data_IF_690896032116
#
_entry.id   IF_690896032116
#
_cell.length_a   1.000
_cell.length_b   1.000
_cell.length_c   1.000
_cell.angle_alpha   90.00
_cell.angle_beta   90.00
_cell.angle_gamma   90.00
#
_symmetry.space_group_name_H-M   'P 1'
#
loop_
_entity.id
_entity.type
_entity.pdbx_description
1 polymer ?
#
# COMPACT_ATOMS: atom_id res chain seq x y z
N UNK A 1 0.43 2.41 -34.83
CA UNK A 1 -0.24 3.42 -33.50
C UNK A 1 0.90 3.78 -32.25
N UNK A 2 0.85 4.95 -31.76
CA UNK A 2 1.44 5.17 -31.12
C UNK A 2 0.91 4.18 -29.23
N UNK A 3 1.69 3.36 -28.95
CA UNK A 3 1.21 2.54 -27.73
C UNK A 3 0.97 3.68 -26.83
N UNK A 4 0.05 3.78 -26.20
CA UNK A 4 0.00 4.34 -24.75
C UNK A 4 1.09 4.04 -23.80
N UNK A 5 1.09 4.74 -23.15
CA UNK A 5 2.55 4.53 -21.62
C UNK A 5 2.01 3.82 -20.91
N UNK A 6 2.88 2.97 -20.74
CA UNK A 6 1.90 1.60 -19.91
C UNK A 6 1.80 1.92 -18.29
N UNK A 7 2.03 3.33 -18.04
CA UNK A 7 1.32 3.80 -16.84
C UNK A 7 1.30 5.72 -17.13
N UNK A 8 0.52 6.00 -16.83
CA UNK A 8 0.35 7.47 -16.52
C UNK A 8 -0.28 7.85 -14.89
N UNK A 9 0.14 9.68 -14.71
CA UNK A 9 -0.06 9.68 -13.40
C UNK A 9 -1.41 10.38 -13.60
N UNK A 10 -2.07 9.80 -12.82
CA UNK A 10 -3.50 10.73 -12.71
C UNK A 10 -3.56 12.16 -12.77
N UNK A 11 -4.38 12.74 -12.61
CA UNK A 11 -4.83 13.85 -12.55
C UNK A 11 -4.40 14.51 -11.22
N UNK A 12 -3.68 15.51 -10.52
CA UNK A 12 -3.55 16.07 -9.08
C UNK A 12 -2.61 14.92 -8.62
N UNK A 13 -1.76 13.77 -9.00
CA UNK A 13 -1.12 13.22 -8.34
C UNK A 13 0.37 13.96 -8.03
N UNK A 14 0.25 13.76 -6.51
CA UNK A 14 1.44 14.58 -5.86
C UNK A 14 1.74 14.17 -4.73
N UNK A 15 3.28 13.78 -4.71
CA UNK A 15 3.91 13.06 -3.35
C UNK A 15 4.31 14.00 -2.14
N UNK A 16 4.17 14.02 -1.21
CA UNK A 16 4.60 14.69 -0.20
C UNK A 16 5.00 14.12 1.21
N UNK A 17 6.13 14.85 1.42
CA UNK A 17 7.11 13.83 2.81
C UNK A 17 6.53 14.19 3.97
N UNK A 18 6.29 13.18 5.22
CA UNK A 18 5.59 13.18 6.21
C UNK A 18 7.17 13.87 6.79
N UNK A 19 7.30 15.20 7.07
CA UNK A 19 8.44 15.42 8.10
C UNK A 19 9.15 14.38 8.88
N UNK A 20 10.28 14.75 9.40
CA UNK A 20 11.13 13.53 10.13
C UNK A 20 10.50 12.50 10.31
N UNK A 21 10.43 12.03 9.54
CA UNK A 21 9.89 10.35 9.34
C UNK A 21 9.94 9.76 8.26
N UNK A 22 10.55 9.96 7.77
CA UNK A 22 10.87 8.75 6.03
C UNK A 22 9.50 8.36 4.85
N UNK A 23 8.47 8.57 5.69
CA UNK A 23 7.26 8.12 5.15
C UNK A 23 6.75 9.42 4.02
N UNK A 24 6.32 8.99 2.76
CA UNK A 24 5.07 9.62 1.98
C UNK A 24 4.16 9.36 1.35
N UNK A 25 3.52 10.21 1.69
CA UNK A 25 1.76 10.38 1.34
C UNK A 25 1.81 10.31 -0.41
N UNK A 26 0.93 10.20 -0.78
CA UNK A 26 0.61 10.33 -2.38
C UNK A 26 -0.97 10.24 -2.53
N UNK A 27 -1.57 12.06 -2.77
CA UNK A 27 -2.65 11.84 -3.02
C UNK A 27 -2.38 11.74 -4.62
N UNK A 28 -4.02 11.38 -5.00
CA UNK A 28 -4.52 10.91 -6.27
C UNK A 28 -2.93 9.39 -6.82
N UNK A 29 -3.31 8.83 -6.33
CA UNK A 29 -1.73 7.81 -6.74
C UNK A 29 -2.70 6.48 -7.58
N UNK A 30 -4.15 6.33 -7.44
CA UNK A 30 -4.88 5.47 -7.73
C UNK A 30 -5.88 6.35 -8.64
N UNK A 31 -6.59 6.09 -9.78
CA UNK A 31 -8.09 6.50 -10.10
C UNK A 31 -9.32 6.08 -9.58
N UNK A 32 -10.33 7.10 -9.65
CA UNK A 32 -11.81 6.39 -8.91
C UNK A 32 -11.93 4.81 -10.07
N UNK A 33 -11.73 4.50 -11.03
CA UNK A 33 -11.86 3.46 -12.14
C UNK A 33 -11.39 2.53 -11.26
N UNK A 34 -9.88 2.72 -11.23
CA UNK A 34 -9.00 1.65 -10.47
C UNK A 34 -9.39 1.11 -9.31
N UNK A 35 -9.38 2.12 -8.85
CA UNK A 35 -10.20 1.50 -7.08
C UNK A 35 -11.48 0.77 -7.29
N UNK A 36 -12.69 1.47 -8.36
CA UNK A 36 -13.90 0.63 -8.56
C UNK A 36 -13.56 -1.00 -9.03
N UNK A 37 -12.79 -0.88 -9.82
CA UNK A 37 -12.69 -2.40 -10.73
C UNK A 37 -11.75 -3.26 -9.69
N UNK A 38 -10.26 -2.69 -8.64
CA UNK A 38 -10.23 -3.39 -7.83
C UNK A 38 -11.22 -3.99 -6.27
N UNK A 39 -12.04 -2.89 -6.14
CA UNK A 39 -12.76 -3.65 -4.94
C UNK A 39 -14.13 -4.11 -5.67
N UNK A 40 -14.62 -4.62 -7.08
CA UNK A 40 -15.57 -4.72 -7.16
C UNK A 40 -14.62 -6.35 -7.51
N UNK A 41 -13.63 -6.21 -8.37
CA UNK A 41 -12.99 -7.68 -8.41
C UNK A 41 -12.71 -8.55 -7.26
N UNK A 42 -12.32 -8.01 -6.27
CA UNK A 42 -12.08 -8.46 -4.92
C UNK A 42 -12.95 -8.94 -4.13
N UNK A 43 -14.23 -8.53 -4.22
CA UNK A 43 -15.32 -8.50 -3.04
C UNK A 43 -16.11 -10.07 -3.41
N UNK A 44 -15.99 -10.58 -4.73
CA UNK A 44 -16.43 -12.06 -5.12
C UNK A 44 -14.85 -13.20 -4.41
N UNK A 45 -14.10 -12.78 -4.11
CA UNK A 45 -12.70 -13.66 -3.47
C UNK A 45 -12.49 -13.39 -1.98
N UNK A 46 -13.38 -12.59 -1.20
CA UNK A 46 -12.70 -12.53 -0.03
C UNK A 46 -12.57 -13.89 0.72
N UNK A 47 -11.71 -13.84 1.44
CA UNK A 47 -11.32 -14.65 2.63
C UNK A 47 -10.87 -14.77 3.84
N UNK A 48 -11.04 -14.44 4.87
CA UNK A 48 -10.59 -14.22 6.21
C UNK A 48 -8.70 -14.38 6.02
N UNK A 49 -8.35 -13.13 6.21
CA UNK A 49 -6.92 -12.79 6.48
C UNK A 49 -6.22 -14.25 7.64
N UNK A 50 -4.97 -13.75 6.68
CA UNK A 50 -4.26 -15.12 7.98
C UNK A 50 -2.76 -14.01 8.10
N UNK A 51 -1.71 -14.61 9.06
CA UNK A 51 -0.52 -14.42 9.31
C UNK A 51 0.07 -15.38 9.15
N UNK A 52 1.61 -14.96 8.13
CA UNK A 52 2.59 -16.09 8.29
C UNK A 52 3.39 -16.14 9.85
N UNK A 53 3.01 -17.21 10.56
CA UNK A 53 3.73 -17.23 11.71
C UNK A 53 4.92 -19.09 11.42
N UNK A 54 5.96 -18.95 11.67
CA UNK A 54 6.15 -20.28 11.08
C UNK A 54 6.60 -20.51 9.70
N UNK A 55 6.32 -19.41 8.43
CA UNK A 55 6.17 -19.82 7.24
C UNK A 55 4.58 -20.60 7.03
N UNK A 56 4.02 -20.78 8.43
CA UNK A 56 2.75 -20.87 8.04
C UNK A 56 1.40 -20.09 7.80
N UNK A 57 0.91 -19.69 7.17
CA UNK A 57 -1.00 -18.97 7.26
C UNK A 57 -1.15 -20.20 8.28
N UNK A 58 -1.56 -18.73 9.27
CA UNK A 58 -2.31 -19.30 10.35
C UNK A 58 -3.54 -18.04 10.43
N UNK A 59 -4.94 -18.58 11.09
CA UNK A 59 -5.59 -17.35 11.56
C UNK A 59 -5.13 -16.68 12.98
N UNK A 60 -5.23 -15.59 13.06
CA UNK A 60 -4.68 -14.75 14.33
C UNK A 60 -5.65 -13.75 14.79
N UNK A 61 -5.82 -13.97 16.08
CA UNK A 61 -6.96 -12.21 16.83
C UNK A 61 -6.35 -11.23 16.41
N UNK A 62 -5.32 -10.72 16.28
CA UNK A 62 -4.27 -9.69 16.07
C UNK A 62 -4.66 -9.12 14.86
N UNK A 63 -5.60 -9.92 13.58
CA UNK A 63 -5.59 -10.15 12.56
C UNK A 63 -7.22 -10.17 12.01
N UNK A 64 -8.36 -9.60 12.04
CA UNK A 64 -9.67 -9.54 11.74
C UNK A 64 -10.16 -9.31 9.90
N UNK A 65 -9.88 -8.89 9.39
CA UNK A 65 -9.79 -8.40 8.22
C UNK A 65 -10.05 -9.40 7.13
N UNK A 66 -10.84 -9.29 6.02
CA UNK A 66 -10.55 -10.15 4.85
C UNK A 66 -9.94 -9.58 4.06
N UNK A 67 -9.09 -10.34 3.06
CA UNK A 67 -8.75 -9.95 2.19
C UNK A 67 -8.97 -11.08 0.73
N UNK A 68 -8.75 -10.53 -0.39
CA UNK A 68 -8.38 -10.77 -1.90
C UNK A 68 -7.42 -11.05 -2.23
N UNK A 69 -7.25 -12.33 -2.69
CA UNK A 69 -5.56 -12.85 -3.80
C UNK A 69 -6.14 -13.20 -4.96
N UNK A 70 -7.19 -12.47 -5.60
CA UNK A 70 -7.46 -12.26 -7.39
C UNK A 70 -7.01 -11.95 -8.21
N UNK A 71 -5.24 -11.61 -7.60
CA UNK A 71 -4.99 -11.13 -8.76
C UNK A 71 -3.30 -12.24 -9.38
N UNK A 72 -3.60 -13.37 -9.27
CA UNK A 72 -2.07 -14.16 -9.09
C UNK A 72 -1.96 -13.86 -10.50
N UNK A 73 -2.34 -13.43 -12.02
CA UNK A 73 -1.39 -12.51 -12.98
C UNK A 73 -1.76 -11.22 -13.07
N UNK A 74 -1.65 -10.41 -11.66
CA UNK A 74 -1.37 -9.06 -11.76
C UNK A 74 -0.76 -8.38 -13.13
N UNK A 75 0.06 -9.16 -13.07
CA UNK A 75 1.38 -8.24 -14.58
C UNK A 75 0.74 -8.78 -15.70
N UNK A 76 -0.61 -9.27 -16.04
CA UNK A 76 -1.35 -9.47 -17.49
C UNK A 76 -1.94 -8.78 -17.40
N UNK A 77 -2.85 -7.73 -15.99
CA UNK A 77 -4.14 -7.17 -16.26
C UNK A 77 -4.09 -5.56 -16.33
N UNK A 78 -4.63 -5.72 -17.52
CA UNK A 78 -4.36 -4.19 -17.76
C UNK A 78 -4.81 -2.69 -17.00
N UNK A 79 -5.98 -3.24 -15.77
CA UNK A 79 -6.34 -2.10 -15.09
C UNK A 79 -4.88 -2.34 -13.47
N UNK A 80 -4.13 -3.50 -13.94
CA UNK A 80 -3.64 -3.48 -12.33
C UNK A 80 -2.10 -2.74 -12.71
N UNK A 81 -1.32 -2.85 -13.84
CA UNK A 81 -0.31 -2.76 -14.75
C UNK A 81 0.13 -1.47 -14.21
N UNK A 82 -0.68 -0.24 -14.25
CA UNK A 82 -0.66 0.58 -14.55
C UNK A 82 -0.31 0.96 -12.91
N UNK A 83 -0.88 0.84 -11.63
CA UNK A 83 -1.02 0.78 -10.47
C UNK A 83 0.83 0.24 -10.00
N UNK A 84 0.89 -1.03 -10.66
CA UNK A 84 2.44 -1.25 -9.93
C UNK A 84 3.33 -0.84 -10.47
N UNK A 85 3.07 -0.28 -12.01
CA UNK A 85 4.09 0.71 -12.87
C UNK A 85 4.56 2.01 -11.71
N UNK A 86 3.87 3.06 -11.24
CA UNK A 86 3.68 3.70 -10.64
C UNK A 86 3.99 3.48 -9.11
N UNK A 87 3.90 2.47 -8.34
CA UNK A 87 4.27 1.91 -7.21
C UNK A 87 5.93 1.67 -7.69
N UNK A 88 6.24 1.02 -8.20
CA UNK A 88 7.77 0.56 -8.80
C UNK A 88 8.57 1.74 -9.10
N UNK A 89 8.61 2.86 -9.92
CA UNK A 89 8.91 4.04 -10.07
C UNK A 89 9.08 5.06 -8.66
N UNK A 90 8.03 4.93 -7.89
CA UNK A 90 7.92 5.62 -6.13
C UNK A 90 8.53 4.81 -5.66
N UNK A 91 9.02 3.37 -5.49
CA UNK A 91 10.03 2.31 -5.12
C UNK A 91 11.21 2.30 -5.40
N UNK A 92 11.75 2.94 -6.67
CA UNK A 92 13.32 3.19 -7.33
C UNK A 92 13.55 2.33 -7.34
N UNK A 93 12.54 0.75 -8.18
CA UNK A 93 12.98 -0.90 -8.32
C UNK A 93 12.31 -1.10 -9.99
N UNK A 94 12.59 -2.07 -10.47
CA UNK A 94 11.87 -2.75 -11.54
C UNK A 94 10.35 -3.24 -10.90
N UNK A 95 9.88 -3.19 -11.89
CA UNK A 95 8.38 -4.13 -11.86
C UNK A 95 7.99 -5.26 -11.20
N UNK A 96 8.96 -5.74 -11.69
CA UNK A 96 9.15 -7.07 -11.63
C UNK A 96 9.61 -7.49 -10.16
N UNK A 97 9.74 -6.81 -9.15
CA UNK A 97 10.34 -6.70 -7.59
C UNK A 97 8.81 -6.63 -7.39
N UNK A 98 7.90 -6.72 -7.69
CA UNK A 98 6.65 -6.68 -7.02
C UNK A 98 5.92 -8.01 -6.46
N UNK A 99 5.57 -8.06 -5.06
CA UNK A 99 4.58 -9.09 -5.02
C UNK A 99 3.44 -8.83 -5.59
N UNK A 100 2.62 -10.23 -5.43
CA UNK A 100 1.35 -10.33 -5.53
C UNK A 100 -0.08 -9.36 -5.03
N UNK A 101 -0.80 -8.83 -5.36
CA UNK A 101 -1.64 -7.48 -4.84
C UNK A 101 -2.21 -8.46 -4.21
N UNK A 102 -2.39 -7.71 -2.97
CA UNK A 102 -3.47 -7.48 -1.96
C UNK A 102 -4.78 -6.79 -1.80
N UNK A 103 -6.04 -7.55 -2.20
CA UNK A 103 -7.01 -6.27 -1.87
C UNK A 103 -7.40 -6.70 -0.11
N UNK A 104 -7.65 -5.90 1.04
CA UNK A 104 -8.02 -6.04 1.92
C UNK A 104 -9.16 -4.90 2.29
N UNK A 105 -10.03 -5.89 3.16
CA UNK A 105 -11.46 -4.92 3.75
C UNK A 105 -10.99 -5.50 4.93
N UNK A 106 -11.55 -4.45 5.20
CA UNK A 106 -11.75 -3.89 7.05
C UNK A 106 -13.34 -3.56 7.29
N UNK A 107 -14.34 -4.34 7.83
CA UNK A 107 -15.51 -3.90 8.23
C UNK A 107 -15.76 -3.19 9.78
N UNK A 108 -17.02 -3.21 9.76
CA UNK A 108 -17.17 -2.05 11.37
C UNK A 108 -15.94 -2.90 12.18
N UNK A 109 -15.25 -2.35 13.24
CA UNK A 109 -14.27 -3.16 14.01
C UNK A 109 -13.45 -3.82 13.90
N UNK A 110 -13.08 -4.14 12.51
CA UNK A 110 -12.07 -5.25 12.34
C UNK A 110 -11.00 -3.86 12.06
N UNK A 111 -9.57 -5.15 12.71
CA UNK A 111 -8.51 -4.25 12.65
C UNK A 111 -7.19 -5.19 12.30
N UNK A 112 -6.19 -4.70 12.01
CA UNK A 112 -5.04 -5.35 12.10
C UNK A 112 -3.91 -4.72 13.65
N UNK A 113 -3.49 -5.35 14.19
CA UNK A 113 -2.74 -5.23 15.21
C UNK A 113 -1.14 -4.61 15.08
N UNK A 114 -0.57 -4.09 15.68
CA UNK A 114 0.63 -3.43 15.02
C UNK A 114 1.68 -4.37 14.80
N UNK A 115 2.02 -4.29 13.44
CA UNK A 115 3.01 -5.49 13.04
C UNK A 115 4.18 -4.97 12.22
N UNK A 116 4.97 -5.72 11.89
CA UNK A 116 6.26 -5.50 10.71
C UNK A 116 6.04 -5.81 9.32
N UNK A 117 6.21 -5.55 8.46
CA UNK A 117 5.57 -5.73 6.76
C UNK A 117 7.56 -6.77 6.82
N UNK A 118 8.55 -6.50 7.52
CA UNK A 118 9.74 -6.98 7.28
C UNK A 118 9.47 -8.68 8.20
N UNK A 119 9.99 -9.50 7.30
CA UNK A 119 10.14 -10.94 7.48
C UNK A 119 11.30 -11.27 8.25
N UNK A 120 11.17 -11.33 9.65
CA UNK A 120 12.80 -12.12 10.64
C UNK A 120 12.84 -13.58 10.15
N UNK A 121 12.38 -14.09 9.57
CA UNK A 121 12.43 -15.28 9.26
C UNK A 121 13.76 -16.06 8.02
N UNK A 122 13.86 -15.20 7.02
CA UNK A 122 14.85 -15.89 5.87
C UNK A 122 15.03 -14.21 5.13
N UNK A 123 16.04 -13.95 4.64
CA UNK A 123 16.70 -12.32 4.02
C UNK A 123 15.81 -12.52 2.63
N UNK A 124 15.11 -13.88 2.09
CA UNK A 124 14.47 -14.51 1.22
C UNK A 124 13.16 -13.67 1.05
N UNK A 125 13.11 -13.80 2.24
CA UNK A 125 11.29 -12.91 2.50
C UNK A 125 11.17 -11.35 2.98
N UNK A 126 12.40 -10.75 2.84
CA UNK A 126 12.78 -9.32 3.53
C UNK A 126 12.20 -8.61 1.85
N UNK A 127 10.96 -7.12 2.45
CA UNK A 127 10.03 -6.88 1.65
C UNK A 127 11.23 -5.26 1.96
N UNK A 128 11.38 -4.86 0.75
CA UNK A 128 12.33 -3.64 0.62
C UNK A 128 11.49 -2.25 1.46
N UNK A 129 10.03 -2.20 0.59
CA UNK A 129 9.20 -0.99 0.42
C UNK A 129 7.83 -1.42 0.66
N UNK A 130 7.23 -0.85 1.19
CA UNK A 130 5.51 -1.06 1.20
C UNK A 130 4.96 0.03 0.79
N UNK A 131 4.31 -0.04 -0.18
CA UNK A 131 2.88 0.82 -0.97
C UNK A 131 1.80 0.64 -0.71
N UNK A 132 1.25 1.42 0.58
CA UNK A 132 -0.83 0.88 0.87
C UNK A 132 -1.84 1.79 0.51
N UNK A 133 -2.38 1.64 -0.47
CA UNK A 133 -3.14 2.15 -1.07
C UNK A 133 -4.57 2.45 -0.86
N UNK A 134 -5.29 3.48 -0.18
CA UNK A 134 -6.85 3.51 0.17
C UNK A 134 -7.63 3.63 -1.10
N UNK A 135 -8.33 2.64 -1.52
CA UNK A 135 -9.67 2.76 -2.48
C UNK A 135 -11.35 3.06 -2.17
N UNK A 136 -11.04 4.00 -1.03
CA UNK A 136 -12.27 4.28 -0.69
C UNK A 136 -12.01 5.87 0.24
N UNK A 137 -12.77 6.48 0.35
CA UNK A 137 -13.33 7.25 1.29
C UNK A 137 -13.69 6.58 2.97
N UNK A 138 -13.29 7.73 3.89
CA UNK A 138 -13.70 7.43 4.90
C UNK A 138 -13.93 8.83 5.52
N UNK A 139 -14.88 9.23 6.41
CA UNK A 139 -15.86 10.43 7.48
C UNK A 139 -14.38 10.11 8.56
N UNK A 140 -14.08 11.59 8.96
CA UNK A 140 -12.86 11.39 9.96
C UNK A 140 -13.79 10.95 11.28
N UNK A 141 -15.11 10.74 11.16
CA UNK A 141 -15.52 10.30 12.93
C UNK A 141 -16.01 8.87 12.24
N UNK A 142 -15.38 7.85 11.01
CA UNK A 142 -15.05 6.74 10.77
C UNK A 142 -13.78 5.75 11.61
N UNK A 143 -12.84 6.64 11.54
CA UNK A 143 -11.51 6.00 11.73
C UNK A 143 -11.00 5.20 10.48
N UNK A 144 -10.65 3.85 10.61
CA UNK A 144 -9.81 3.35 9.81
C UNK A 144 -8.78 3.74 9.39
N UNK A 145 -7.52 4.57 10.02
CA UNK A 145 -6.16 4.94 9.94
C UNK A 145 -5.57 3.76 9.98
N UNK A 146 -4.50 4.55 8.94
CA UNK A 146 -3.12 3.53 9.04
C UNK A 146 -2.18 4.31 10.26
N UNK A 147 -2.20 3.65 11.26
CA UNK A 147 -1.01 3.88 12.51
C UNK A 147 0.17 3.99 12.15
N UNK A 148 1.09 4.53 12.46
CA UNK A 148 2.79 4.55 12.69
C UNK A 148 2.68 4.75 14.18
N UNK A 149 2.98 3.60 15.47
CA UNK A 149 3.41 4.10 16.56
C UNK A 149 4.45 5.15 16.73
N UNK A 150 5.82 4.55 16.43
CA UNK A 150 6.72 5.13 16.80
C UNK A 150 7.27 6.76 16.18
N UNK A 151 6.23 6.74 15.26
CA UNK A 151 6.49 7.65 14.46
C UNK A 151 5.62 8.59 14.74
N UNK A 152 4.55 8.38 16.18
CA UNK A 152 3.07 9.25 16.29
C UNK A 152 2.37 9.96 14.86
N UNK A 153 1.95 8.93 13.87
CA UNK A 153 1.51 9.16 12.78
C UNK A 153 0.59 8.31 12.23
N UNK A 154 -0.47 8.92 12.25
CA UNK A 154 -1.82 8.18 11.65
C UNK A 154 -2.11 8.75 10.26
N UNK A 155 -2.29 8.39 9.11
CA UNK A 155 -2.76 8.39 7.74
C UNK A 155 -4.24 7.82 7.47
N UNK A 156 -4.96 8.57 7.31
CA UNK A 156 -6.38 8.72 7.09
C UNK A 156 -6.79 7.93 5.27
N UNK A 157 -7.73 7.29 6.24
CA UNK A 157 -8.26 6.80 4.57
C UNK A 157 -8.62 8.07 3.23
N UNK A 158 -8.23 8.03 2.32
CA UNK A 158 -9.04 8.75 1.31
C UNK A 158 -8.59 8.52 -0.22
N UNK A 159 -10.19 8.32 -0.91
CA UNK A 159 -9.89 7.11 -2.63
C UNK A 159 -8.50 7.97 -2.88
N UNK A 160 -7.71 6.63 -3.52
CA UNK A 160 -6.52 6.93 -4.33
C UNK A 160 -5.40 7.62 -3.45
N UNK A 161 -5.70 7.47 -2.32
CA UNK A 161 -4.23 7.98 -1.45
C UNK A 161 -3.50 6.81 -1.48
N UNK A 162 -2.28 6.81 -1.10
CA UNK A 162 -1.57 5.92 -0.95
C UNK A 162 -0.48 6.41 0.22
N UNK A 163 -0.30 5.72 1.23
CA UNK A 163 1.24 5.99 2.29
C UNK A 163 2.45 5.33 1.54
N UNK A 164 3.65 5.20 1.80
CA UNK A 164 4.77 4.68 1.29
C UNK A 164 5.73 4.69 1.95
N UNK A 165 6.27 3.81 2.70
CA UNK A 165 7.72 3.39 3.77
C UNK A 165 8.25 2.02 3.40
N UNK A 166 9.51 2.32 3.66
CA UNK A 166 10.85 1.10 3.42
C UNK A 166 10.82 0.59 4.66
N UNK A 167 10.83 -0.62 4.55
CA UNK A 167 10.76 -1.67 5.70
C UNK A 167 12.15 -1.97 5.98
N UNK A 168 13.16 -1.63 5.51
CA UNK A 168 14.83 -2.40 5.97
C UNK A 168 15.43 -0.55 5.73
N UNK A 169 16.33 -0.94 6.69
CA UNK A 169 17.26 0.21 5.98
C UNK A 169 18.17 0.14 5.43
N UNK A 170 19.28 0.83 5.08
CA UNK A 170 20.67 0.46 4.09
C UNK A 170 21.20 -0.36 4.21
N UNK A 171 21.83 -0.77 5.56
CA UNK A 171 21.85 -1.94 5.61
C UNK A 171 21.65 -3.16 5.65
N UNK A 172 20.45 -3.32 5.26
CA UNK A 172 19.50 -4.69 5.14
C UNK A 172 18.56 -4.79 6.38
N UNK A 173 18.71 -3.97 7.79
CA UNK A 173 18.46 -4.45 8.81
C UNK A 173 16.88 -3.99 9.12
N UNK A 174 15.60 -4.53 9.58
CA UNK A 174 14.63 -3.88 9.79
C UNK A 174 14.12 -2.50 10.05
N UNK A 175 13.69 -1.69 9.80
CA UNK A 175 13.37 -0.77 9.96
C UNK A 175 12.38 -0.26 11.08
N UNK A 176 12.40 -0.12 12.27
CA UNK A 176 11.88 -0.13 13.24
C UNK A 176 11.07 1.24 13.38
N UNK A 177 11.18 1.90 12.60
CA UNK A 177 9.89 2.91 13.31
C UNK A 177 8.90 2.69 12.48
N UNK A 178 8.77 1.37 11.56
CA UNK A 178 8.17 1.22 10.38
C UNK A 178 6.95 0.32 11.14
N UNK A 179 6.84 0.21 12.23
CA UNK A 179 5.95 -0.49 13.05
C UNK A 179 4.15 0.00 12.75
N UNK A 180 3.63 -0.45 12.36
CA UNK A 180 2.28 -0.46 11.79
C UNK A 180 1.30 -0.90 11.86
N UNK A 181 -0.11 -0.40 12.38
CA UNK A 181 -1.53 -1.12 12.45
C UNK A 181 -2.07 -0.08 11.70
N UNK A 182 -3.64 -1.18 11.32
CA UNK A 182 -4.84 -1.00 10.43
C UNK A 182 -5.88 -0.58 11.56
N UNK A 183 -6.23 1.10 12.11
CA UNK A 183 -6.79 1.23 12.85
C UNK A 183 -8.55 0.69 12.71
N UNK A 184 -9.73 0.34 13.49
CA UNK A 184 -10.99 -0.34 12.68
C UNK A 184 -11.73 1.12 12.16
N UNK A 185 -12.30 0.28 10.85
CA UNK A 185 -13.31 1.45 10.95
C UNK A 185 -14.65 1.46 11.58
N UNK A 186 -15.16 2.43 11.81
CA UNK A 186 -16.29 2.79 13.07
C UNK A 186 -17.73 2.96 12.14
N UNK A 187 -18.83 2.70 12.78
CA UNK A 187 -19.92 2.65 12.01
C UNK A 187 -20.72 1.39 11.26
N UNK A 188 -21.45 1.12 11.62
CA UNK A 188 -22.80 -0.18 10.64
C UNK A 188 -22.37 0.17 9.40
N UNK A 189 -21.88 -1.11 8.34
CA UNK A 189 -21.69 -0.92 7.12
C UNK A 189 -20.72 -0.34 6.80
N UNK A 190 -19.79 0.14 7.80
CA UNK A 190 -18.65 1.07 7.17
C UNK A 190 -17.27 -0.24 6.76
N UNK A 191 -16.99 -0.11 5.38
CA UNK A 191 -15.64 -0.41 4.89
C UNK A 191 -14.69 0.17 4.46
N UNK A 192 -13.41 -0.08 4.85
CA UNK A 192 -12.22 0.02 4.43
C UNK A 192 -11.56 -0.81 3.69
N UNK A 193 -11.93 -0.27 2.61
CA UNK A 193 -10.72 -0.79 1.74
C UNK A 193 -9.42 -0.43 0.63
N UNK A 194 -8.37 -1.48 0.93
CA UNK A 194 -7.18 -1.10 1.02
C UNK A 194 -6.32 -2.30 -0.23
N UNK A 195 -5.44 -1.57 -1.09
CA UNK A 195 -4.74 -2.99 -1.31
C UNK A 195 -2.96 -1.96 -0.58
N UNK A 196 -2.76 -3.66 -0.70
CA UNK A 196 -1.00 -3.73 -0.32
C UNK A 196 -0.34 -4.00 -1.30
N UNK A 197 0.74 -3.52 -1.59
CA UNK A 197 1.87 -3.54 -2.80
C UNK A 197 3.02 -3.46 -2.47
N UNK A 198 3.39 -4.80 -1.84
CA UNK A 198 4.98 -4.80 -1.32
C UNK A 198 5.86 -4.89 -2.77
N UNK A 199 7.14 -4.22 -2.84
CA UNK A 199 8.55 -4.97 -3.55
C UNK A 199 9.35 -5.33 -2.38
N UNK A 200 10.08 -6.44 -3.08
CA UNK A 200 11.27 -7.30 -3.01
C UNK A 200 13.09 -6.37 -3.13
N UNK A 201 13.63 -6.56 -2.78
CA UNK A 201 14.80 -6.06 -3.04
C UNK A 201 15.23 -6.94 -4.29
N UNK A 202 14.93 -8.23 -4.87
CA UNK A 202 15.19 -8.74 -6.18
C UNK A 202 13.75 -9.18 -6.62
N UNK A 203 14.56 -9.57 -7.95
CA UNK A 203 13.20 -9.55 -9.17
C UNK A 203 11.97 -11.35 -8.67
N UNK A 204 10.95 -10.62 -8.24
CA UNK A 204 9.51 -12.01 -8.32
C UNK A 204 9.23 -12.47 -9.50
N UNK A 205 8.90 -12.08 -10.09
CA UNK A 205 8.47 -12.48 -11.81
C UNK A 205 9.20 -12.21 -12.99
N UNK A 206 10.02 -12.93 -13.24
CA UNK A 206 10.20 -12.80 -14.99
C UNK A 206 9.70 -12.12 -16.11
N UNK A 207 9.59 -11.06 -15.82
CA UNK A 207 8.38 -10.13 -16.71
C UNK A 207 9.09 -10.04 -17.73
N UNK A 208 9.48 -11.47 -18.74
CA UNK A 208 10.12 -11.33 -20.41
C UNK A 208 9.43 -9.81 -21.19
N UNK A 209 10.03 -9.21 -22.04
CA UNK A 209 10.18 -8.84 -22.98
C UNK A 209 9.01 -7.12 -22.64
N UNK A 210 8.03 -7.12 -22.26
CA UNK A 210 7.13 -6.12 -22.10
C UNK A 210 8.02 -5.07 -21.52
N UNK A 211 8.81 -4.87 -20.51
CA UNK A 211 9.09 -4.30 -19.83
C UNK A 211 10.61 -3.06 -20.58
N UNK A 212 10.88 -4.06 -21.54
CA UNK A 212 12.20 -3.05 -22.51
C UNK A 212 11.16 -2.50 -23.31
N UNK A 213 9.99 -1.65 -23.29
CA UNK A 213 9.55 -0.76 -24.13
C UNK A 213 8.96 -0.14 -23.10
N UNK A 214 9.40 -0.14 -21.84
CA UNK A 214 8.52 1.23 -20.53
C UNK A 214 9.69 2.35 -20.75
N UNK A 215 9.70 3.55 -21.55
CA UNK A 215 10.50 4.37 -21.38
C UNK A 215 9.44 5.17 -19.92
N UNK A 216 10.31 4.93 -18.82
CA UNK A 216 10.35 5.70 -17.70
C UNK A 216 10.26 7.03 -17.94
N UNK A 217 9.11 8.14 -17.53
CA UNK A 217 8.98 9.38 -17.82
C UNK A 217 10.19 9.91 -17.07
N UNK A 218 11.20 10.31 -17.21
CA UNK A 218 12.36 11.12 -16.24
C UNK A 218 11.33 12.40 -15.43
N UNK A 219 11.28 11.97 -14.45
CA UNK A 219 11.02 12.80 -13.19
C UNK A 219 9.66 13.50 -12.79
N UNK A 220 9.05 12.88 -11.67
CA UNK A 220 8.40 13.39 -11.14
C UNK A 220 8.59 14.53 -10.20
N UNK A 221 8.17 15.96 -10.86
CA UNK A 221 8.62 16.18 -9.56
C UNK A 221 8.12 16.37 -8.28
N UNK A 222 9.22 15.73 -7.25
CA UNK A 222 9.35 15.86 -5.52
C UNK A 222 8.85 17.45 -5.49
N UNK A 223 7.43 17.79 -4.95
CA UNK A 223 6.95 18.90 -4.39
C UNK A 223 8.13 18.77 -2.89
N UNK A 224 9.33 19.42 -2.88
CA UNK A 224 10.08 19.43 -1.97
C UNK A 224 8.86 19.59 -0.72
N UNK A 225 9.02 19.49 0.83
CA UNK A 225 8.51 19.94 2.07
C UNK A 225 7.38 21.02 2.56
N UNK A 226 6.56 20.37 1.25
CA UNK A 226 5.22 21.11 1.45
C UNK A 226 4.19 20.11 2.57
N UNK A 227 3.92 20.91 3.49
CA UNK A 227 3.07 20.22 4.50
C UNK A 227 2.16 19.61 4.01
N UNK A 228 1.37 18.68 4.60
CA UNK A 228 0.43 17.91 4.21
C UNK A 228 -0.79 18.83 4.51
N UNK A 229 -2.00 18.57 3.71
CA UNK A 229 -2.99 19.32 4.17
C UNK A 229 -3.49 19.12 5.61
N UNK A 230 -4.32 20.27 5.80
CA UNK A 230 -4.76 20.04 7.17
C UNK A 230 -5.71 18.63 7.48
N UNK A 231 -5.95 17.51 8.17
CA UNK A 231 -6.19 16.46 8.15
C UNK A 231 -6.10 15.43 7.80
N UNK A 232 -4.51 15.45 6.70
CA UNK A 232 -4.28 14.36 5.80
C UNK A 232 -3.67 13.14 7.01
N UNK A 233 -2.87 13.45 7.92
CA UNK A 233 -2.66 13.08 8.89
C UNK A 233 -2.78 13.95 10.29
N UNK A 234 -2.49 12.98 11.51
CA UNK A 234 -3.09 13.22 12.75
C UNK A 234 -1.70 13.05 13.61
N UNK A 235 -1.65 13.58 14.21
CA UNK A 235 -0.72 13.52 15.72
C UNK A 235 -1.52 12.78 16.40
N UNK A 236 -1.32 11.62 16.70
CA UNK A 236 -2.19 10.43 17.53
C UNK A 236 -1.65 11.53 18.96
N UNK A 237 -2.64 11.95 19.82
CA UNK A 237 -2.81 12.65 20.82
C UNK A 237 -3.24 11.08 22.02
N UNK A 238 -4.33 10.38 21.61
CA UNK A 238 -4.73 9.12 22.42
C UNK A 238 -4.34 7.55 21.51
N UNK A 239 -3.15 7.71 21.72
CA UNK A 239 -3.11 6.05 21.89
C UNK A 239 -2.21 5.27 22.91
N UNK A 240 -2.72 5.44 24.29
CA UNK A 240 -2.38 4.79 25.71
C UNK A 240 -2.91 3.46 25.20
#
# INVERSE_FOLDING_TARGET
MPTAPLYYLPQGFSVHIVANTGLRVVDNFCTAEEAEYLINKAREHLTRSKVILNNKAVDDSGRTSSHSVAFHRHHQDSHVLPIIARGAMLAGVPMDHAEQIYVSRYSDGEFYHGHYDFSDSFMSDHRLCTILIYLNDLDENQGGETYFRELNVAVRPKAGRAVIWTNMNPDGSKHLETAHAALPPRGEGTEKWVIQLWFRPYQMHPIREKLASLQVAEGIPLKGDEELPPGTWIPSKTAA
#
